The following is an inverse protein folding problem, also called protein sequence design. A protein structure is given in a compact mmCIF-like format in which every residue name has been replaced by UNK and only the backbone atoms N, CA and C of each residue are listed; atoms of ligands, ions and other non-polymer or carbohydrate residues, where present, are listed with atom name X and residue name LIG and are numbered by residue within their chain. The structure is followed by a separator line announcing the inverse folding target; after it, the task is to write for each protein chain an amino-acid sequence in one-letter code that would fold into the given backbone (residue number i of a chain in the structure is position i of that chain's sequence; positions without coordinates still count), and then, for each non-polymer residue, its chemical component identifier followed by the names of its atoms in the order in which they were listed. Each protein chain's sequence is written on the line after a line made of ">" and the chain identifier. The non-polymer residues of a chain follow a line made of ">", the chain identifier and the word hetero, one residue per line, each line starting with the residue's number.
data_IF_152781706481
#
_entry.id   IF_152781706481
#
_cell.length_a   1.000
_cell.length_b   1.000
_cell.length_c   1.000
_cell.angle_alpha   90.00
_cell.angle_beta   90.00
_cell.angle_gamma   90.00
#
_symmetry.space_group_name_H-M   'P 1'
#
loop_
_entity.id
_entity.type
_entity.pdbx_description
1 polymer ?
#
# COMPACT_ATOMS: atom_id res chain seq x y z
N UNK A 1 16.44 40.36 8.05
CA UNK A 1 14.97 39.36 7.59
C UNK A 1 14.54 39.79 6.30
N UNK A 2 14.50 38.82 5.51
CA UNK A 2 14.04 39.33 4.55
C UNK A 2 14.65 38.53 2.84
N UNK A 3 15.91 38.17 3.54
CA UNK A 3 16.39 37.65 2.02
C UNK A 3 16.30 36.33 1.15
N UNK A 4 15.12 35.93 1.84
CA UNK A 4 14.93 34.40 0.93
C UNK A 4 13.24 34.04 0.97
N UNK A 5 12.37 35.47 0.84
CA UNK A 5 11.37 35.67 0.84
C UNK A 5 11.26 36.28 -0.54
N UNK A 6 11.65 35.53 -1.81
CA UNK A 6 11.60 36.29 -2.86
C UNK A 6 10.78 35.51 -3.76
N UNK A 7 9.81 35.37 -4.62
CA UNK A 7 8.89 34.50 -5.01
C UNK A 7 10.13 34.22 -6.37
N UNK A 8 9.60 32.89 -6.34
CA UNK A 8 10.61 31.79 -7.15
C UNK A 8 10.36 31.95 -8.33
N UNK A 9 10.98 32.11 -9.52
CA UNK A 9 10.87 31.58 -10.41
C UNK A 9 9.75 30.37 -11.21
N UNK A 10 10.18 29.62 -10.34
CA UNK A 10 9.56 28.00 -10.99
C UNK A 10 8.15 28.08 -9.65
N UNK A 11 7.83 29.21 -8.66
CA UNK A 11 6.67 28.56 -8.15
C UNK A 11 5.56 29.46 -8.79
N UNK A 12 5.77 30.12 -9.73
CA UNK A 12 4.42 31.00 -10.50
C UNK A 12 4.21 30.35 -11.83
N UNK A 13 4.84 29.18 -12.18
CA UNK A 13 4.53 28.02 -13.44
C UNK A 13 2.85 28.01 -13.72
N UNK A 14 1.70 28.78 -14.49
CA UNK A 14 0.61 27.88 -14.51
C UNK A 14 0.61 26.38 -15.12
N UNK A 15 1.43 25.91 -15.50
CA UNK A 15 1.42 25.12 -16.20
C UNK A 15 2.00 23.79 -15.28
N UNK A 16 2.50 23.88 -14.15
CA UNK A 16 3.16 22.71 -13.19
C UNK A 16 2.00 22.48 -11.94
N UNK A 17 1.26 21.62 -12.37
CA UNK A 17 0.70 20.83 -10.61
C UNK A 17 1.46 20.39 -9.83
N UNK A 18 1.72 21.21 -8.93
CA UNK A 18 2.83 20.83 -7.79
C UNK A 18 2.13 19.29 -7.18
N UNK A 19 0.85 19.43 -7.14
CA UNK A 19 0.20 18.49 -6.57
C UNK A 19 -0.19 17.49 -7.46
N UNK A 20 0.21 17.24 -8.48
CA UNK A 20 0.12 15.61 -9.42
C UNK A 20 0.61 14.80 -8.99
N UNK A 21 0.45 13.38 -8.15
CA UNK A 21 0.86 12.45 -7.92
C UNK A 21 1.41 11.45 -9.21
N UNK A 22 2.44 11.38 -9.62
CA UNK A 22 3.04 10.30 -10.73
C UNK A 22 2.45 9.30 -10.23
N UNK A 23 1.80 8.18 -11.63
CA UNK A 23 2.00 6.75 -11.01
C UNK A 23 3.40 6.24 -11.25
N UNK A 24 4.07 5.15 -10.32
CA UNK A 24 4.90 4.58 -10.34
C UNK A 24 4.97 3.79 -11.34
N UNK A 25 5.98 4.09 -12.49
CA UNK A 25 6.05 3.08 -13.23
C UNK A 25 7.02 2.07 -13.22
N UNK A 26 6.85 0.63 -13.84
CA UNK A 26 7.56 -0.75 -13.36
C UNK A 26 8.59 -0.42 -13.65
N UNK A 27 9.08 0.25 -14.66
CA UNK A 27 10.31 -0.12 -15.85
C UNK A 27 11.40 0.77 -15.12
N UNK A 28 10.99 1.58 -13.81
CA UNK A 28 12.33 2.35 -12.65
C UNK A 28 12.46 1.19 -11.62
N UNK A 29 11.83 -0.22 -11.70
CA UNK A 29 13.19 -0.83 -10.92
C UNK A 29 12.18 -2.43 -11.79
N UNK A 30 13.57 -2.61 -12.73
CA UNK A 30 13.42 -4.00 -13.10
C UNK A 30 13.63 -5.02 -12.24
N UNK A 31 14.65 -4.88 -11.52
CA UNK A 31 15.53 -5.67 -10.33
C UNK A 31 14.35 -6.36 -9.47
N UNK A 32 13.21 -5.30 -9.47
CA UNK A 32 12.25 -5.58 -7.98
C UNK A 32 12.61 -5.56 -6.78
N UNK A 33 12.57 -6.38 -5.94
CA UNK A 33 13.21 -5.87 -4.32
C UNK A 33 14.02 -6.88 -4.13
N UNK A 34 15.45 -6.67 -3.72
CA UNK A 34 16.24 -7.75 -2.97
C UNK A 34 15.92 -7.89 -1.57
N UNK A 35 14.79 -7.82 -0.55
CA UNK A 35 14.90 -7.89 0.83
C UNK A 35 12.96 -8.17 1.13
N UNK A 36 12.90 -8.96 1.76
CA UNK A 36 11.43 -8.64 1.97
C UNK A 36 11.04 -7.92 3.57
N UNK A 37 9.75 -6.98 2.69
CA UNK A 37 9.55 -6.17 3.97
C UNK A 37 7.86 -7.09 4.44
N UNK A 38 7.71 -6.83 5.32
CA UNK A 38 6.50 -8.05 6.15
C UNK A 38 5.89 -7.04 7.13
N UNK A 39 4.33 -6.54 6.95
CA UNK A 39 3.26 -6.00 7.92
C UNK A 39 2.59 -6.97 8.43
N UNK A 40 2.59 -7.24 9.62
CA UNK A 40 1.27 -7.86 10.37
C UNK A 40 0.01 -7.06 10.86
N UNK A 41 -0.92 -7.24 11.47
CA UNK A 41 -1.66 -6.53 12.02
C UNK A 41 -2.93 -7.46 12.68
N UNK A 42 -2.89 -7.47 13.89
CA UNK A 42 -4.59 -8.09 14.61
C UNK A 42 -6.08 -7.94 14.35
N UNK A 43 -7.04 -8.43 13.92
CA UNK A 43 -8.02 -7.90 13.99
C UNK A 43 -8.54 -8.86 14.84
N UNK A 44 -10.23 -8.08 15.79
CA UNK A 44 -10.93 -8.79 16.47
C UNK A 44 -11.86 -10.27 15.98
N UNK A 45 -11.83 -10.84 16.87
CA UNK A 45 -12.87 -12.51 16.30
C UNK A 45 -13.71 -12.20 15.73
N UNK A 46 -14.80 -11.08 16.09
CA UNK A 46 -16.07 -10.95 15.14
C UNK A 46 -15.92 -10.29 13.76
N UNK A 47 -14.78 -9.87 13.49
CA UNK A 47 -14.29 -9.80 12.17
C UNK A 47 -14.00 -11.25 10.92
N UNK A 48 -13.67 -12.08 11.58
CA UNK A 48 -13.36 -13.70 11.05
C UNK A 48 -14.15 -13.47 10.01
N UNK A 49 -15.11 -14.20 10.13
CA UNK A 49 -16.17 -14.34 8.92
C UNK A 49 -15.97 -13.80 7.33
N UNK A 50 -15.94 -12.31 7.78
CA UNK A 50 -15.96 -11.38 6.90
C UNK A 50 -14.86 -11.52 6.01
N UNK A 51 -13.83 -11.49 6.75
CA UNK A 51 -12.63 -11.44 6.54
C UNK A 51 -11.66 -12.48 5.55
N UNK A 52 -12.67 -13.49 6.36
CA UNK A 52 -12.37 -14.75 5.42
C UNK A 52 -13.31 -14.86 3.86
N UNK A 53 -14.65 -14.51 3.88
CA UNK A 53 -15.10 -14.28 3.06
C UNK A 53 -14.33 -13.07 2.29
N UNK A 54 -14.22 -12.11 2.37
CA UNK A 54 -13.38 -10.96 1.41
C UNK A 54 -12.18 -11.58 1.03
N UNK A 55 -11.20 -12.67 1.64
CA UNK A 55 -9.46 -12.29 1.45
C UNK A 55 -9.13 -13.22 0.12
N UNK A 56 -10.27 -13.96 -0.82
CA UNK A 56 -9.99 -14.05 -1.50
C UNK A 56 -9.49 -13.06 -2.67
N UNK A 57 -10.63 -11.91 -2.33
CA UNK A 57 -10.54 -10.67 -3.78
C UNK A 57 -9.06 -10.10 -2.81
N UNK A 58 -8.88 -9.50 -1.33
CA UNK A 58 -7.80 -9.02 -1.24
C UNK A 58 -7.03 -9.34 -1.80
N UNK A 59 -6.39 -11.36 -2.05
CA UNK A 59 -5.58 -11.54 -2.14
C UNK A 59 -5.19 -11.67 -3.66
N UNK A 60 -6.19 -11.52 -4.50
CA UNK A 60 -6.18 -11.59 -6.07
C UNK A 60 -5.75 -10.13 -6.32
N UNK A 61 -6.22 -8.99 -5.60
CA UNK A 61 -5.67 -7.96 -5.92
C UNK A 61 -4.41 -7.02 -5.13
N UNK A 62 -4.00 -7.93 -4.67
CA UNK A 62 -2.61 -7.55 -4.04
C UNK A 62 -1.72 -8.34 -5.04
N UNK A 63 -1.94 -9.14 -5.36
CA UNK A 63 -1.09 -10.35 -6.56
C UNK A 63 -0.67 -9.18 -7.67
N UNK A 64 -1.71 -8.11 -8.56
CA UNK A 64 -1.46 -7.69 -9.45
C UNK A 64 0.29 -6.39 -8.83
N UNK A 65 -0.19 -6.14 -7.71
CA UNK A 65 1.14 -5.61 -7.20
C UNK A 65 2.37 -6.73 -6.78
N UNK A 66 2.04 -7.87 -7.07
CA UNK A 66 3.37 -8.37 -6.73
C UNK A 66 3.27 -8.69 -4.92
N UNK A 67 2.69 -8.22 -4.16
CA UNK A 67 2.71 -8.54 -2.57
C UNK A 67 1.94 -9.86 -2.42
N UNK A 68 2.77 -10.43 -1.39
CA UNK A 68 2.19 -11.45 -0.50
C UNK A 68 0.84 -11.30 0.33
N UNK A 69 -0.13 -11.52 0.61
CA UNK A 69 -0.88 -11.53 1.91
C UNK A 69 -1.37 -13.36 2.16
N UNK A 70 -1.52 -13.18 3.43
CA UNK A 70 -1.97 -14.34 4.21
C UNK A 70 -2.30 -13.89 5.53
N UNK A 71 -3.82 -14.87 5.76
CA UNK A 71 -4.96 -14.67 6.74
C UNK A 71 -4.70 -15.57 7.67
N UNK A 72 -4.13 -15.60 8.97
CA UNK A 72 -3.83 -16.82 10.36
C UNK A 72 -5.32 -16.46 10.90
N UNK A 73 -6.15 -17.43 10.70
CA UNK A 73 -7.19 -17.42 11.59
C UNK A 73 -7.34 -18.04 12.71
N UNK A 74 -6.06 -18.68 13.58
CA UNK A 74 -5.97 -19.52 14.70
C UNK A 74 -5.35 -17.95 15.55
N UNK A 75 -4.25 -17.18 15.22
CA UNK A 75 -3.78 -16.10 15.53
C UNK A 75 -4.26 -14.62 15.74
N UNK A 76 -5.82 -14.57 14.76
CA UNK A 76 -6.55 -13.76 14.17
C UNK A 76 -5.33 -12.73 13.99
N UNK A 77 -4.47 -12.91 12.30
CA UNK A 77 -3.79 -11.81 12.43
C UNK A 77 -4.12 -12.01 10.78
N UNK A 78 -3.57 -10.43 10.42
CA UNK A 78 -3.53 -10.34 8.39
C UNK A 78 -1.66 -10.21 8.46
N UNK A 79 -0.99 -10.68 6.98
CA UNK A 79 0.16 -10.04 7.11
C UNK A 79 0.08 -10.23 5.64
N UNK A 80 1.15 -8.85 5.17
CA UNK A 80 1.36 -8.95 4.38
C UNK A 80 2.84 -8.64 4.03
N UNK A 81 3.45 -9.32 2.74
CA UNK A 81 4.70 -8.94 2.40
C UNK A 81 5.20 -8.56 1.17
N UNK A 82 6.42 -7.91 0.86
CA UNK A 82 6.80 -7.58 -0.61
C UNK A 82 7.41 -8.99 -1.24
N UNK A 83 7.45 -9.36 -2.38
CA UNK A 83 7.94 -10.59 -3.05
C UNK A 83 8.86 -10.10 -4.10
N UNK A 84 9.73 -10.89 -4.60
CA UNK A 84 10.66 -10.70 -5.73
C UNK A 84 10.55 -9.45 -6.87
N UNK A 85 9.01 -10.02 -7.12
CA UNK A 85 7.83 -9.22 -7.93
C UNK A 85 7.54 -7.81 -7.92
N UNK A 86 7.66 -7.78 -6.87
CA UNK A 86 7.45 -6.29 -6.56
C UNK A 86 8.11 -5.36 -7.00
N UNK A 87 7.81 -4.27 -7.81
CA UNK A 87 8.33 -3.25 -8.23
C UNK A 87 8.36 -2.11 -7.91
N UNK A 88 7.37 -1.41 -7.16
CA UNK A 88 6.87 -0.26 -6.40
C UNK A 88 7.46 -0.63 -5.24
N UNK A 89 8.22 0.28 -4.39
CA UNK A 89 8.84 0.08 -2.79
C UNK A 89 7.59 0.38 -2.05
N UNK A 90 6.68 1.59 -2.49
CA UNK A 90 6.06 1.90 -1.53
C UNK A 90 4.99 1.36 -1.60
N UNK A 91 4.31 0.27 -2.58
CA UNK A 91 3.04 -0.12 -2.20
C UNK A 91 3.04 -0.95 -1.47
N UNK A 92 4.06 -1.14 -0.38
CA UNK A 92 4.01 -2.45 0.92
C UNK A 92 3.30 -1.61 2.16
N UNK A 93 3.12 -0.23 2.06
CA UNK A 93 3.03 1.17 3.07
C UNK A 93 1.55 1.02 2.73
N UNK A 94 0.65 1.12 0.99
CA UNK A 94 -0.97 0.90 1.04
C UNK A 94 -1.24 -0.32 1.28
N UNK A 95 -0.14 -1.17 1.54
CA UNK A 95 -1.17 -3.04 1.63
C UNK A 95 -1.39 -2.59 3.24
N UNK A 96 -0.17 -2.21 3.74
CA UNK A 96 0.42 -1.97 5.50
C UNK A 96 -1.67 -1.32 5.67
N UNK A 97 -1.69 -0.25 5.38
CA UNK A 97 -2.66 0.28 5.60
C UNK A 97 -3.95 -0.09 4.81
N UNK A 98 -3.99 -0.78 4.22
CA UNK A 98 -5.41 -1.37 3.85
C UNK A 98 -5.49 -2.79 4.43
N UNK A 99 -4.91 -3.75 5.31
CA UNK A 99 -5.26 -4.42 6.30
C UNK A 99 -5.42 -3.35 7.46
N UNK A 100 -4.30 -2.63 7.77
CA UNK A 100 -5.22 -1.97 9.10
C UNK A 100 -6.62 -0.86 8.95
N UNK A 101 -7.08 -0.73 8.16
CA UNK A 101 -8.60 -0.31 7.48
C UNK A 101 -9.31 -1.59 7.87
N UNK A 102 -8.90 -2.70 7.28
CA UNK A 102 -9.78 -4.19 7.08
C UNK A 102 -10.00 -4.34 8.18
N UNK A 103 -9.07 -4.37 9.27
CA UNK A 103 -9.25 -4.49 10.92
C UNK A 103 -9.86 -3.80 12.17
N UNK A 104 -10.08 -2.64 11.48
CA UNK A 104 -11.32 -1.42 11.56
C UNK A 104 -12.66 -1.32 11.29
N UNK A 105 -13.04 -2.08 11.08
CA UNK A 105 -14.26 -2.72 10.11
C UNK A 105 -14.59 -1.74 9.03
N UNK A 106 -14.00 -1.33 8.32
CA UNK A 106 -14.03 -0.58 7.01
C UNK A 106 -14.01 -1.79 5.84
N UNK A 107 -15.12 -2.07 5.28
CA UNK A 107 -15.43 -2.99 4.23
C UNK A 107 -14.88 -2.50 3.04
N UNK A 108 -14.24 -3.89 2.66
CA UNK A 108 -13.34 -3.97 0.86
C UNK A 108 -15.13 -3.62 0.26
N UNK A 109 -14.80 -2.64 -1.12
CA UNK A 109 -16.02 -2.64 -1.95
C UNK A 109 -16.00 -4.18 -2.54
N UNK A 110 -17.18 -4.22 -3.08
CA UNK A 110 -17.56 -5.61 -3.24
C UNK A 110 -17.59 -5.65 -4.90
#
# INVERSE_FOLDING_TARGET
>A
KGKHDKPKPWDDDPNIDHWKVEKFDPSWNEGGMVEVSSFSTLFPQYREKYLQEAWPLVKSSLKEFGISAELNLVEGSMTVSTTRKTKDPYIIVKARDLIRLLSRSVPAPQ
#
